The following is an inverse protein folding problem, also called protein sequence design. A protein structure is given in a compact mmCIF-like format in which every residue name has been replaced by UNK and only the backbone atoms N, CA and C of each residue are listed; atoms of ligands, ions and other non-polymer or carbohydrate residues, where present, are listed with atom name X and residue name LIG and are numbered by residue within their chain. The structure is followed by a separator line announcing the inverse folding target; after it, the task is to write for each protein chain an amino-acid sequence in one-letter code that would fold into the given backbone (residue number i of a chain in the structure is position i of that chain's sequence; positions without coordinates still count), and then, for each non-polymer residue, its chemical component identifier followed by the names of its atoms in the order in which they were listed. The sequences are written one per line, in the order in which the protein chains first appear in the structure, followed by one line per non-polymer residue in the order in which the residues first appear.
data_IF_380952674835
#
_entry.id   IF_380952674835
#
_cell.length_a   1.000
_cell.length_b   1.000
_cell.length_c   1.000
_cell.angle_alpha   90.00
_cell.angle_beta   90.00
_cell.angle_gamma   90.00
#
_symmetry.space_group_name_H-M   'P 1'
#
loop_
_entity.id
_entity.type
_entity.pdbx_description
1 polymer ?
#
# COMPACT_ATOMS: atom_id res chain seq x y z
N UNK A 1 -20.99 1.88 20.38
CA UNK A 1 -19.98 2.43 19.42
C UNK A 1 -19.54 0.43 18.91
N UNK A 2 -19.16 0.68 17.75
CA UNK A 2 -18.41 -0.60 17.92
C UNK A 2 -19.31 -1.83 17.00
N UNK A 3 -19.59 -2.01 16.03
CA UNK A 3 -19.78 -2.88 14.78
C UNK A 3 -20.02 -2.99 13.44
N UNK A 4 -18.64 -2.37 12.76
CA UNK A 4 -18.78 -2.20 11.76
C UNK A 4 -18.73 -0.91 11.06
N UNK A 5 -17.65 -0.22 11.49
CA UNK A 5 -17.69 1.38 10.74
C UNK A 5 -16.53 0.87 9.45
N UNK A 6 -16.81 1.11 8.14
CA UNK A 6 -15.62 0.61 6.89
C UNK A 6 -15.38 2.12 6.69
N UNK A 7 -15.23 3.23 7.49
CA UNK A 7 -14.51 4.17 7.43
C UNK A 7 -13.53 3.96 8.01
N UNK A 8 -13.11 4.02 9.38
CA UNK A 8 -12.81 3.36 10.44
C UNK A 8 -11.65 2.52 10.00
N UNK A 9 -11.93 1.21 9.30
CA UNK A 9 -11.01 0.22 8.49
C UNK A 9 -10.30 1.34 7.04
N UNK A 10 -10.84 1.70 6.52
CA UNK A 10 -10.33 2.44 5.58
C UNK A 10 -9.50 3.90 5.86
N UNK A 11 -9.80 4.11 6.74
CA UNK A 11 -8.43 5.47 7.51
C UNK A 11 -7.20 4.63 8.32
N UNK A 12 -8.00 3.65 8.93
CA UNK A 12 -6.95 2.50 9.61
C UNK A 12 -5.70 2.07 7.99
N UNK A 13 -6.41 1.24 7.72
CA UNK A 13 -5.34 1.14 6.11
C UNK A 13 -4.88 2.18 5.29
N UNK A 14 -5.02 2.71 5.38
CA UNK A 14 -4.51 4.52 4.61
C UNK A 14 -3.56 4.99 5.58
N UNK A 15 -3.84 4.75 7.22
CA UNK A 15 -2.68 5.30 7.81
C UNK A 15 -1.35 3.97 7.96
N UNK A 16 -2.07 3.14 8.20
CA UNK A 16 -0.59 1.75 8.02
C UNK A 16 0.15 1.85 6.91
N UNK A 17 -0.75 2.08 5.76
CA UNK A 17 0.24 1.75 4.38
C UNK A 17 1.10 3.04 4.22
N UNK A 18 0.76 4.17 4.30
CA UNK A 18 0.71 5.42 4.96
C UNK A 18 2.80 5.17 5.94
N UNK A 19 2.57 4.86 6.94
CA UNK A 19 3.25 4.43 7.82
C UNK A 19 4.45 3.63 7.31
N UNK A 20 4.22 3.00 6.80
CA UNK A 20 5.23 1.30 6.11
C UNK A 20 5.88 2.29 4.75
N UNK A 21 4.87 3.19 4.18
CA UNK A 21 5.45 3.71 3.07
C UNK A 21 6.78 4.78 3.03
N UNK A 22 6.40 5.77 4.23
CA UNK A 22 7.13 6.92 5.00
C UNK A 22 8.68 6.71 5.69
N UNK A 23 8.13 5.03 5.76
CA UNK A 23 9.50 4.63 7.17
C UNK A 23 10.57 3.79 5.37
N UNK A 24 10.14 3.92 4.29
CA UNK A 24 10.90 3.73 3.24
C UNK A 24 12.12 4.92 2.64
N UNK A 25 13.28 4.67 2.40
CA UNK A 25 14.14 4.75 1.58
C UNK A 25 13.98 5.18 0.02
N UNK A 26 14.28 6.77 -0.26
CA UNK A 26 13.62 6.74 -2.22
C UNK A 26 14.14 5.74 -2.99
N UNK A 27 15.15 4.58 -2.26
CA UNK A 27 15.68 3.45 -2.86
C UNK A 27 14.64 2.41 -3.16
N UNK A 28 14.29 2.58 -1.62
CA UNK A 28 13.18 0.88 -1.87
C UNK A 28 11.94 1.98 -2.49
N UNK A 29 11.40 3.14 -2.10
CA UNK A 29 10.47 3.50 -3.17
C UNK A 29 10.30 2.96 -4.51
N UNK A 30 11.56 3.20 -4.89
CA UNK A 30 11.53 2.90 -6.42
C UNK A 30 11.64 1.74 -6.53
N UNK A 31 12.05 0.44 -6.03
CA UNK A 31 12.41 -0.94 -5.93
C UNK A 31 10.95 -1.17 -5.85
N UNK A 32 10.31 -0.69 -5.08
CA UNK A 32 8.66 -1.17 -5.31
C UNK A 32 7.93 -0.34 -6.43
N UNK A 33 8.10 0.72 -6.84
CA UNK A 33 7.28 0.88 -7.95
C UNK A 33 7.98 -0.03 -8.96
N UNK A 34 9.11 -0.33 -9.45
CA UNK A 34 9.79 -0.96 -10.67
C UNK A 34 9.27 -2.50 -10.46
N UNK A 35 8.14 -3.22 -9.57
CA UNK A 35 7.68 -4.26 -9.40
C UNK A 35 8.27 -5.25 -9.04
N UNK A 36 9.74 -4.93 -8.59
CA UNK A 36 10.46 -5.95 -8.46
C UNK A 36 10.99 -6.68 -9.08
N UNK A 37 11.22 -6.19 -10.57
CA UNK A 37 11.84 -6.67 -11.99
C UNK A 37 13.42 -7.26 -11.96
N UNK A 38 13.85 -6.78 -10.52
CA UNK A 38 15.69 -6.62 -10.64
C UNK A 38 16.01 -7.98 -9.93
N UNK A 39 15.24 -8.37 -8.75
CA UNK A 39 15.67 -9.54 -7.98
C UNK A 39 14.51 -10.06 -7.25
N UNK A 40 13.93 -11.19 -7.29
CA UNK A 40 13.27 -12.29 -6.63
C UNK A 40 11.97 -11.83 -5.89
N UNK A 41 11.16 -10.92 -6.52
CA UNK A 41 9.77 -10.22 -5.67
C UNK A 41 9.15 -11.15 -4.63
N UNK A 42 9.63 -12.68 -4.50
CA UNK A 42 8.78 -13.60 -3.47
C UNK A 42 9.64 -13.46 -2.41
N UNK A 43 10.58 -12.84 -2.29
CA UNK A 43 11.88 -12.43 -1.44
C UNK A 43 12.28 -11.47 -0.49
N UNK A 44 11.44 -10.10 -1.01
CA UNK A 44 12.10 -9.35 -0.97
C UNK A 44 11.00 -8.90 0.30
N UNK A 45 12.13 -8.62 1.57
CA UNK A 45 11.88 -8.33 3.19
C UNK A 45 10.84 -6.79 2.95
N UNK A 46 10.38 -6.44 1.81
CA UNK A 46 9.86 -5.24 1.81
C UNK A 46 8.38 -5.73 1.70
N UNK A 47 8.31 -6.98 0.66
CA UNK A 47 6.94 -7.40 0.58
C UNK A 47 6.19 -7.99 1.58
N UNK A 48 7.25 -9.16 2.72
CA UNK A 48 6.88 -9.52 3.40
C UNK A 48 6.93 -8.80 4.87
N UNK A 49 6.99 -7.60 4.46
CA UNK A 49 6.92 -6.42 5.91
C UNK A 49 5.52 -5.68 5.42
N UNK A 50 4.96 -5.84 4.01
CA UNK A 50 4.19 -5.21 3.95
C UNK A 50 2.68 -6.50 3.86
N UNK A 51 2.95 -7.36 3.86
CA UNK A 51 2.07 -9.00 4.21
C UNK A 51 1.73 -8.58 5.79
N UNK A 52 2.95 -8.57 6.05
CA UNK A 52 2.77 -8.41 8.08
C UNK A 52 1.63 -7.53 8.67
N UNK A 53 1.92 -6.05 7.35
CA UNK A 53 1.33 -5.26 8.00
C UNK A 53 -0.21 -5.43 7.87
N UNK A 54 -0.29 -5.83 6.11
CA UNK A 54 -2.17 -6.34 6.30
C UNK A 54 -2.63 -7.45 7.30
N UNK A 55 -1.46 -8.31 7.42
CA UNK A 55 -2.39 -9.14 8.51
C UNK A 55 -2.21 -8.54 9.87
N UNK A 56 -2.01 -7.56 10.35
CA UNK A 56 -2.12 -6.69 11.53
C UNK A 56 -3.12 -5.97 11.58
N UNK A 57 -3.29 -5.05 10.16
CA UNK A 57 -4.74 -4.50 9.69
C UNK A 57 -5.92 -5.87 10.09
N UNK A 58 -5.62 -6.87 9.48
CA UNK A 58 -7.19 -7.39 9.66
C UNK A 58 -7.17 -7.92 11.04
N UNK A 59 -6.15 -7.93 11.90
CA UNK A 59 -6.67 -8.65 13.42
C UNK A 59 -6.91 -7.18 13.94
N UNK A 60 -6.79 -5.91 13.38
CA UNK A 60 -7.43 -4.60 14.02
C UNK A 60 -8.47 -4.31 13.60
N UNK A 61 -9.41 -4.77 12.56
CA UNK A 61 -10.81 -4.93 11.97
C UNK A 61 -11.62 -5.78 12.02
N UNK A 62 -12.84 -5.11 12.50
CA UNK A 62 -14.05 -6.21 12.93
C UNK A 62 -14.94 -5.78 11.58
N UNK A 63 -14.51 -6.12 10.24
CA UNK A 63 -14.73 -6.48 9.25
C UNK A 63 -14.82 -7.48 8.19
N UNK A 64 -15.74 -8.11 6.95
CA UNK A 64 -15.02 -9.19 6.25
C UNK A 64 -14.25 -9.08 5.87
N UNK A 65 -12.88 -9.96 5.68
CA UNK A 65 -12.03 -10.10 5.14
C UNK A 65 -11.72 -9.49 3.89
N UNK A 66 -12.63 -9.62 3.05
CA UNK A 66 -13.18 -9.46 1.19
C UNK A 66 -13.18 -7.63 1.67
N UNK A 67 -13.46 -7.36 2.08
CA UNK A 67 -14.44 -5.56 2.33
C UNK A 67 -13.05 -5.44 2.93
N UNK A 68 -11.95 -5.47 4.09
CA UNK A 68 -10.73 -5.24 4.38
C UNK A 68 -9.98 -5.16 3.53
N UNK A 69 -9.41 -6.26 2.70
CA UNK A 69 -8.25 -6.22 1.29
C UNK A 69 -8.62 -5.05 0.33
N UNK A 70 -9.59 -4.71 0.30
CA UNK A 70 -10.38 -3.91 -1.14
C UNK A 70 -9.88 -2.62 -0.39
N UNK A 71 -9.90 -2.43 1.13
CA UNK A 71 -9.80 -0.94 1.54
C UNK A 71 -7.87 -0.79 1.68
N UNK A 72 -7.28 -2.38 1.91
CA UNK A 72 -6.36 -2.08 2.46
C UNK A 72 -5.31 -2.16 0.79
N UNK A 73 -5.85 -2.68 -0.62
CA UNK A 73 -5.67 -2.60 -1.87
C UNK A 73 -5.49 -1.29 -2.36
N UNK A 74 -7.02 -0.90 -1.83
CA UNK A 74 -6.92 0.69 -2.42
C UNK A 74 -5.83 1.86 -1.56
N UNK A 75 -4.97 1.18 -0.45
CA UNK A 75 -4.71 2.43 0.09
C UNK A 75 -2.95 2.26 -0.43
N UNK A 76 -2.73 0.50 -0.73
CA UNK A 76 -1.61 0.36 -1.56
C UNK A 76 -1.70 1.26 -2.52
N UNK A 77 -2.46 1.02 -3.78
CA UNK A 77 -2.63 1.40 -4.67
C UNK A 77 -2.36 2.76 -5.09
N UNK A 78 -3.15 3.79 -3.76
CA UNK A 78 -3.24 5.43 -3.79
C UNK A 78 -1.99 5.65 -3.61
N UNK A 79 -0.93 5.12 -2.54
CA UNK A 79 0.18 5.29 -2.02
C UNK A 79 1.16 4.93 -3.68
N UNK A 80 1.14 3.67 -4.12
CA UNK A 80 1.99 4.02 -5.17
C UNK A 80 1.84 4.68 -6.30
N UNK A 81 0.32 5.24 -6.80
CA UNK A 81 0.20 6.44 -7.62
C UNK A 81 1.14 7.93 -7.12
N UNK A 82 0.83 8.04 -5.48
CA UNK A 82 1.68 9.25 -5.45
C UNK A 82 2.93 8.89 -5.57
N UNK A 83 3.57 8.25 -5.56
CA UNK A 83 4.90 7.78 -5.56
C UNK A 83 5.54 8.03 -7.02
N UNK A 84 4.75 7.55 -8.25
CA UNK A 84 4.57 7.79 -9.75
C UNK A 84 4.38 9.03 -9.63
N UNK A 85 3.90 9.77 -9.11
CA UNK A 85 3.61 11.31 -9.42
C UNK A 85 4.66 12.19 -8.75
N UNK A 86 5.30 11.82 -7.64
CA UNK A 86 6.78 12.55 -7.30
C UNK A 86 7.84 12.22 -7.68
N UNK A 87 7.78 11.05 -8.41
CA UNK A 87 9.26 11.09 -9.38
C UNK A 87 9.00 11.09 -10.57
N UNK A 88 7.69 11.99 -11.06
CA UNK A 88 7.75 12.52 -12.39
C UNK A 88 7.32 11.07 -13.48
N UNK A 89 7.25 10.03 -12.75
CA UNK A 89 6.61 9.08 -13.53
C UNK A 89 5.18 8.89 -14.22
N UNK A 90 4.63 9.81 -13.94
CA UNK A 90 3.93 10.62 -15.23
C UNK A 90 3.75 10.37 -16.32
N UNK A 91 3.04 8.99 -16.93
CA UNK A 91 3.32 9.30 -18.46
C UNK A 91 2.56 10.76 -18.72
N UNK A 92 3.36 11.41 -19.19
CA UNK A 92 2.16 12.76 -19.72
C UNK A 92 1.38 11.35 -21.18
N UNK A 93 0.13 11.34 -20.86
CA UNK A 93 -0.70 11.34 -22.08
C UNK A 93 -0.76 12.03 -22.76
N UNK A 94 0.52 13.50 -23.48
CA UNK A 94 0.40 14.22 -24.77
C UNK A 94 -0.80 14.03 -25.52
N UNK A 95 -1.70 13.99 -25.32
CA UNK A 95 -3.04 14.36 -26.38
C UNK A 95 -2.20 15.31 -27.58
N UNK A 96 -2.23 14.51 -28.73
CA UNK A 96 -1.66 15.09 -30.35
C UNK A 96 -3.27 15.54 -30.52
#
# INVERSE_FOLDING_TARGET
MSERDPKTAMLLAERMVGSFFTGLSTQERRAVLAGGAGVGAGNSPLFSLLSYTFDVYLDCVELPEEKARGFFALAVKKKLEEFRREAGLEVQSRGK
#
